data_IF_711548169828
#
_entry.id   IF_711548169828
#
_cell.length_a   1.000
_cell.length_b   1.000
_cell.length_c   1.000
_cell.angle_alpha   90.00
_cell.angle_beta   90.00
_cell.angle_gamma   90.00
#
_symmetry.space_group_name_H-M   'P 1'
#
loop_
_entity.id
_entity.type
_entity.pdbx_description
1 polymer ?
#
# COMPACT_ATOMS: atom_id res chain seq x y z
N UNK A 1 8.35 6.27 8.97
CA UNK A 1 8.88 4.91 8.51
C UNK A 1 10.19 5.79 8.10
N UNK A 2 11.13 4.63 8.15
CA UNK A 2 12.60 4.98 8.33
C UNK A 2 12.84 3.97 7.23
N UNK A 3 14.08 4.20 5.76
CA UNK A 3 14.67 3.75 4.99
C UNK A 3 15.47 1.86 5.31
N UNK A 4 16.01 2.04 5.83
CA UNK A 4 16.34 0.75 7.20
C UNK A 4 15.21 -0.23 7.66
N UNK A 5 13.98 0.07 7.95
CA UNK A 5 12.98 -0.84 7.98
C UNK A 5 12.50 -1.51 6.89
N UNK A 6 12.93 -0.87 5.40
CA UNK A 6 12.55 -1.66 4.60
C UNK A 6 13.19 -2.52 3.90
N UNK A 7 12.65 -3.54 3.16
CA UNK A 7 13.67 -4.48 2.18
C UNK A 7 14.17 -4.23 1.42
N UNK A 8 15.35 -4.72 1.53
CA UNK A 8 16.52 -3.99 0.37
C UNK A 8 16.17 -3.41 -1.16
N UNK A 9 15.27 -4.70 -1.60
CA UNK A 9 14.40 -4.53 -3.00
C UNK A 9 13.65 -2.90 -2.86
N UNK A 10 12.51 -2.97 -2.23
CA UNK A 10 11.58 -2.22 -1.83
C UNK A 10 12.45 -0.19 -1.51
N UNK A 11 13.23 -0.26 -1.14
CA UNK A 11 14.30 1.05 -0.99
C UNK A 11 15.27 1.28 -2.12
N UNK A 12 15.79 -0.08 -3.20
CA UNK A 12 16.05 0.65 -4.12
C UNK A 12 15.03 1.15 -5.15
N UNK A 13 14.07 0.48 -5.32
CA UNK A 13 12.81 0.46 -6.02
C UNK A 13 12.31 2.15 -5.76
N UNK A 14 12.24 3.05 -4.67
CA UNK A 14 11.36 4.11 -3.91
C UNK A 14 12.62 4.94 -4.30
N UNK A 15 13.62 4.59 -3.89
CA UNK A 15 15.09 5.78 -3.86
C UNK A 15 15.55 6.15 -5.58
N UNK A 16 15.25 4.56 -6.37
CA UNK A 16 15.02 5.12 -7.88
C UNK A 16 14.43 6.17 -8.42
N UNK A 17 12.92 5.72 -7.78
CA UNK A 17 11.71 7.24 -8.02
C UNK A 17 12.02 8.30 -7.21
N UNK A 18 12.98 8.69 -6.40
CA UNK A 18 13.08 9.75 -6.21
C UNK A 18 14.57 10.47 -6.55
N UNK A 19 15.16 9.64 -7.23
CA UNK A 19 16.45 10.16 -8.11
C UNK A 19 15.96 10.97 -9.12
N UNK A 20 16.67 11.55 -9.78
CA UNK A 20 16.56 12.20 -11.41
C UNK A 20 16.18 11.03 -12.33
N UNK A 21 16.83 9.94 -12.19
CA UNK A 21 16.09 8.90 -13.29
C UNK A 21 14.57 8.25 -13.09
N UNK A 22 14.38 9.11 -11.85
CA UNK A 22 12.79 8.27 -11.71
C UNK A 22 11.88 8.55 -12.99
N UNK A 23 11.84 10.10 -13.62
CA UNK A 23 10.69 10.32 -14.84
C UNK A 23 11.33 9.33 -15.86
N UNK A 24 12.45 9.33 -16.12
CA UNK A 24 12.89 8.12 -17.46
C UNK A 24 12.12 6.50 -17.06
N UNK A 25 12.06 5.99 -15.49
CA UNK A 25 11.69 5.12 -15.35
C UNK A 25 10.22 4.81 -15.53
N UNK A 26 9.68 6.16 -14.85
CA UNK A 26 7.83 5.79 -14.44
C UNK A 26 7.50 6.49 -15.70
N UNK A 27 7.72 7.52 -16.19
CA UNK A 27 7.01 8.35 -17.06
C UNK A 27 7.11 7.52 -18.55
N UNK A 28 8.32 7.51 -19.27
CA UNK A 28 8.95 6.87 -20.11
C UNK A 28 9.15 5.29 -20.11
N UNK A 29 9.01 4.72 -19.17
CA UNK A 29 9.13 3.39 -19.41
C UNK A 29 7.76 2.36 -18.41
N UNK A 30 6.90 3.34 -17.62
CA UNK A 30 5.94 2.44 -17.49
C UNK A 30 6.20 1.71 -16.14
N UNK A 31 8.00 1.74 -15.29
CA UNK A 31 7.64 1.01 -14.83
C UNK A 31 6.95 0.44 -13.28
N UNK A 32 6.46 1.53 -12.84
CA UNK A 32 5.26 1.23 -11.71
C UNK A 32 4.30 0.10 -12.68
N UNK A 33 3.99 0.38 -13.50
CA UNK A 33 2.76 -0.34 -13.86
C UNK A 33 3.33 -1.73 -14.42
N UNK A 34 4.64 -2.62 -15.30
CA UNK A 34 5.00 -3.08 -16.11
C UNK A 34 5.75 -4.06 -14.83
N UNK A 35 6.27 -3.61 -14.01
CA UNK A 35 7.53 -4.10 -12.84
C UNK A 35 6.88 -3.96 -11.34
N UNK A 36 6.81 -3.27 -10.96
CA UNK A 36 6.30 -3.07 -9.56
C UNK A 36 5.07 -3.38 -9.15
N UNK A 37 4.52 -3.49 -9.75
CA UNK A 37 2.86 -3.99 -10.13
C UNK A 37 2.67 -5.39 -9.97
N UNK A 38 3.21 -6.17 -10.79
CA UNK A 38 3.25 -7.75 -10.97
C UNK A 38 4.28 -8.14 -9.67
N UNK A 39 5.55 -7.80 -9.31
CA UNK A 39 6.45 -8.08 -8.71
C UNK A 39 5.91 -7.83 -7.05
N UNK A 40 4.70 -7.31 -6.93
CA UNK A 40 4.25 -6.72 -5.73
C UNK A 40 2.81 -8.02 -5.47
N UNK A 41 2.45 -8.52 -6.04
CA UNK A 41 1.47 -9.94 -6.48
C UNK A 41 2.51 -11.37 -6.10
N UNK A 42 1.84 -12.07 -5.52
CA UNK A 42 2.06 -13.20 -4.97
C UNK A 42 1.77 -14.29 -6.46
N UNK A 43 0.73 -13.73 -7.36
CA UNK A 43 -0.20 -14.24 -8.18
C UNK A 43 0.52 -14.24 -9.40
N UNK A 44 0.56 -15.06 -10.77
CA UNK A 44 0.89 -13.97 -12.04
C UNK A 44 -0.48 -12.89 -12.37
N UNK A 45 -0.26 -12.48 -12.69
CA UNK A 45 -1.35 -11.66 -13.64
C UNK A 45 -0.78 -12.23 -15.26
N UNK A 46 -2.32 -12.62 -15.66
CA UNK A 46 -2.43 -12.61 -17.33
C UNK A 46 -2.08 -10.96 -17.94
N UNK A 47 -2.41 -11.74 -19.60
CA UNK A 47 -2.34 -10.51 -20.42
C UNK A 47 -3.61 -9.60 -20.26
N UNK A 48 -4.30 -10.19 -20.03
CA UNK A 48 -6.24 -9.10 -20.24
C UNK A 48 -5.93 -8.64 -19.26
N UNK A 49 -5.74 -8.76 -17.94
CA UNK A 49 -5.55 -8.01 -16.81
C UNK A 49 -4.10 -7.36 -16.46
N UNK A 50 -3.41 -6.97 -16.77
CA UNK A 50 -2.38 -6.59 -17.19
C UNK A 50 -2.50 -5.32 -17.69
N UNK A 51 -3.35 -5.76 -19.18
CA UNK A 51 -3.53 -4.72 -20.12
C UNK A 51 -4.91 -3.68 -19.23
N UNK A 52 -5.95 -4.23 -18.59
CA UNK A 52 -6.28 -3.30 -17.46
C UNK A 52 -6.21 -2.71 -16.95
N UNK A 53 -4.69 -3.15 -16.32
CA UNK A 53 -3.17 -1.78 -15.41
C UNK A 53 -3.19 -0.92 -16.41
N UNK A 54 -2.83 -1.34 -17.65
CA UNK A 54 -2.21 -0.36 -18.31
C UNK A 54 -2.85 0.34 -18.99
N UNK A 55 -4.52 0.35 -19.12
CA UNK A 55 -5.75 1.22 -19.78
C UNK A 55 -5.73 2.55 -19.35
N UNK A 56 -5.17 3.07 -18.10
CA UNK A 56 -5.49 4.42 -17.90
C UNK A 56 -3.72 4.58 -17.66
N UNK A 57 -2.91 4.23 -18.68
CA UNK A 57 -1.33 4.85 -18.23
C UNK A 57 -0.69 4.78 -19.40
N UNK A 58 -1.10 4.83 -20.63
CA UNK A 58 -0.81 4.95 -22.01
C UNK A 58 0.05 5.95 -22.18
N UNK A 59 -0.60 7.24 -22.05
CA UNK A 59 0.48 8.13 -22.29
C UNK A 59 1.34 8.82 -21.11
N UNK A 60 2.28 9.33 -21.14
CA UNK A 60 3.53 9.75 -20.25
C UNK A 60 2.58 11.23 -19.35
N UNK A 61 1.63 11.35 -19.94
CA UNK A 61 0.71 12.39 -18.61
C UNK A 61 0.34 11.68 -18.04
N UNK A 62 -0.32 11.02 -17.72
CA UNK A 62 -1.40 9.74 -17.10
C UNK A 62 -0.42 8.95 -16.10
N UNK A 63 0.85 9.03 -16.68
CA UNK A 63 1.67 8.10 -15.80
C UNK A 63 1.76 9.25 -14.12
N UNK A 64 1.82 10.17 -14.16
CA UNK A 64 2.15 11.30 -13.14
C UNK A 64 1.95 10.83 -11.79
N UNK A 65 0.57 10.58 -11.55
CA UNK A 65 0.37 10.06 -10.18
C UNK A 65 1.40 8.93 -9.66
N UNK A 66 1.27 7.78 -10.41
CA UNK A 66 2.77 7.05 -10.41
C UNK A 66 3.90 6.91 -10.10
N UNK A 67 4.95 8.55 -10.68
CA UNK A 67 5.99 9.10 -9.85
C UNK A 67 5.53 9.60 -8.66
N UNK A 68 4.83 10.58 -8.82
CA UNK A 68 4.64 11.52 -7.45
C UNK A 68 4.04 11.12 -6.17
N UNK A 69 3.56 10.14 -6.27
CA UNK A 69 2.90 8.96 -5.00
C UNK A 69 3.97 8.47 -3.97
N UNK A 70 4.78 7.67 -4.84
CA UNK A 70 5.67 7.25 -4.09
C UNK A 70 6.72 8.30 -3.70
N UNK A 71 7.04 9.68 -4.41
CA UNK A 71 7.65 10.59 -3.84
C UNK A 71 7.05 11.01 -2.77
N UNK A 72 5.80 11.13 -2.34
CA UNK A 72 5.12 11.26 -1.09
C UNK A 72 5.52 10.84 -0.28
N UNK A 73 5.84 9.25 -0.09
CA UNK A 73 6.03 8.49 0.99
C UNK A 73 6.96 9.73 1.94
N UNK A 74 6.33 9.68 3.33
CA UNK A 74 7.41 10.42 4.62
C UNK A 74 8.34 9.16 4.91
N UNK A 75 9.57 9.20 4.04
CA UNK A 75 10.66 8.61 4.22
C UNK A 75 11.72 9.55 5.14
N UNK A 76 12.15 9.14 5.75
CA UNK A 76 13.38 10.08 6.82
C UNK A 76 12.68 11.40 7.28
N UNK A 77 11.74 11.35 7.63
CA UNK A 77 10.88 12.80 8.03
C UNK A 77 10.61 13.79 6.70
N UNK A 78 10.68 13.43 4.90
CA UNK A 78 10.38 14.46 4.19
C UNK A 78 9.36 13.87 3.45
N UNK A 79 8.65 14.12 2.55
CA UNK A 79 8.35 15.74 3.03
C UNK A 79 7.47 15.68 4.38
N UNK A 80 8.07 17.02 4.74
CA UNK A 80 7.87 17.15 6.26
C UNK A 80 6.20 17.63 6.39
N UNK A 81 5.52 18.19 5.40
CA UNK A 81 4.13 18.60 5.55
C UNK A 81 3.49 17.29 5.32
N UNK A 82 3.79 15.59 4.56
CA UNK A 82 2.98 14.69 4.73
C UNK A 82 3.52 13.88 5.87
N UNK A 83 4.72 14.18 6.31
CA UNK A 83 4.87 13.43 7.80
C UNK A 83 3.64 14.22 9.07
N UNK A 84 3.83 15.49 9.35
CA UNK A 84 2.83 15.97 10.06
C UNK A 84 1.50 15.56 9.59
N UNK A 85 0.79 15.34 8.50
CA UNK A 85 -0.62 14.85 8.64
C UNK A 85 -0.28 13.53 8.67
N UNK A 86 0.30 12.29 8.44
CA UNK A 86 0.46 11.11 8.99
C UNK A 86 0.57 10.86 10.34
N UNK A 87 1.00 11.77 10.99
CA UNK A 87 1.37 11.57 12.47
C UNK A 87 0.11 12.26 12.88
N UNK A 88 -0.51 12.90 12.37
CA UNK A 88 -2.09 13.32 13.10
C UNK A 88 -2.87 12.62 13.16
N UNK A 89 -3.07 11.88 11.79
CA UNK A 89 -4.16 10.90 11.78
C UNK A 89 -3.56 9.75 12.62
N UNK A 90 -2.27 9.11 12.46
CA UNK A 90 -2.03 8.14 13.31
C UNK A 90 -1.59 8.13 15.05
N UNK A 91 -1.95 9.26 15.39
CA UNK A 91 -2.68 9.87 17.06
C UNK A 91 -3.84 9.81 17.36
N UNK A 92 -5.00 9.72 16.14
CA UNK A 92 -6.67 10.21 16.53
C UNK A 92 -6.17 8.49 16.26
N UNK A 93 -5.90 7.53 15.10
CA UNK A 93 -6.55 6.55 15.01
C UNK A 93 -6.03 5.61 16.46
N UNK A 94 -4.71 5.82 17.15
CA UNK A 94 -4.28 4.92 18.33
C UNK A 94 -5.65 5.07 19.01
N UNK A 95 -5.70 6.47 19.30
CA UNK A 95 -6.80 7.30 20.54
C UNK A 95 -8.42 6.65 20.58
N UNK A 96 -9.03 6.97 18.78
CA UNK A 96 -10.25 6.67 18.91
C UNK A 96 -10.86 5.46 18.88
N UNK A 97 -12.33 5.11 19.41
CA UNK A 97 -12.82 3.58 19.50
C UNK A 97 -13.44 3.08 18.35
N UNK A 98 -13.47 3.86 17.36
CA UNK A 98 -14.51 3.80 15.74
C UNK A 98 -13.46 2.24 15.56
N UNK A 99 -14.84 1.20 15.72
CA UNK A 99 -14.27 -0.07 15.07
C UNK A 99 -13.30 -0.26 13.73
N UNK A 100 -12.46 -0.99 13.42
CA UNK A 100 -11.51 -0.97 12.38
C UNK A 100 -11.00 -2.47 12.69
N UNK A 101 -11.26 -2.53 11.03
CA UNK A 101 -10.74 -4.09 10.35
C UNK A 101 -9.50 -4.00 9.91
N UNK A 102 -8.31 -4.55 10.54
CA UNK A 102 -7.22 -4.88 10.10
C UNK A 102 -7.27 -5.84 9.17
N UNK A 103 -6.50 -5.89 7.90
CA UNK A 103 -6.36 -6.97 7.21
C UNK A 103 -4.82 -7.18 6.60
N UNK A 104 -4.29 -7.75 7.57
CA UNK A 104 -2.82 -8.14 7.46
C UNK A 104 -2.79 -9.55 6.10
N UNK A 105 -1.38 -8.84 5.69
CA UNK A 105 -1.00 -10.00 4.85
C UNK A 105 0.09 -10.89 5.25
N UNK A 106 0.18 -11.83 4.72
CA UNK A 106 1.17 -12.88 4.79
C UNK A 106 1.95 -13.66 4.02
N UNK A 107 3.15 -13.56 3.35
CA UNK A 107 4.37 -12.84 4.06
C UNK A 107 3.98 -11.11 4.07
N UNK A 108 3.39 -10.54 3.27
CA UNK A 108 3.05 -8.98 3.18
C UNK A 108 4.60 -8.39 2.78
N UNK A 109 4.70 -7.68 2.84
CA UNK A 109 5.54 -6.72 1.81
C UNK A 109 6.00 -5.38 2.47
N UNK A 110 5.57 -4.06 2.53
CA UNK A 110 5.57 -2.91 3.38
C UNK A 110 5.10 -2.54 4.57
N UNK A 111 4.04 -3.52 4.67
CA UNK A 111 3.11 -2.85 6.12
C UNK A 111 3.52 -4.71 6.70
N UNK A 112 4.99 -4.79 7.11
CA UNK A 112 5.86 -5.49 7.95
C UNK A 112 6.31 -5.73 9.37
N UNK A 113 6.58 -5.88 10.01
CA UNK A 113 7.82 -5.25 10.88
C UNK A 113 7.24 -4.10 12.45
N UNK A 114 7.79 -3.60 12.83
CA UNK A 114 7.34 -2.12 12.92
C UNK A 114 6.05 -1.14 12.40
N UNK A 115 6.20 -0.98 11.38
CA UNK A 115 4.60 -0.51 11.04
C UNK A 115 3.17 -1.80 11.25
N UNK A 116 3.97 -2.91 11.15
CA UNK A 116 2.79 -3.57 11.38
C UNK A 116 2.07 -3.59 13.32
N UNK A 117 3.22 -3.92 13.58
CA UNK A 117 3.27 -4.00 15.09
C UNK A 117 2.24 -2.58 15.76
N UNK A 118 2.70 -1.36 15.06
CA UNK A 118 2.05 -0.14 15.27
C UNK A 118 0.44 -0.06 14.84
N UNK A 119 0.35 -0.31 13.61
CA UNK A 119 -1.18 -0.65 13.41
C UNK A 119 -2.15 -1.84 14.64
N UNK A 120 -1.15 -2.60 14.93
CA UNK A 120 -1.90 -3.80 15.84
C UNK A 120 -1.92 -2.97 17.41
N UNK A 121 -1.46 -1.31 17.77
CA UNK A 121 -1.53 -1.05 18.81
C UNK A 121 -2.88 -0.18 18.43
N UNK A 122 -3.83 -0.10 17.76
CA UNK A 122 -4.94 0.68 17.53
C UNK A 122 -6.38 0.09 18.08
N UNK A 123 -6.75 0.76 18.80
CA UNK A 123 -8.22 0.56 19.45
C UNK A 123 -9.25 -0.42 18.97
N UNK A 124 -9.79 -1.12 19.66
CA UNK A 124 -11.17 -1.23 18.91
C UNK A 124 -10.97 -2.37 17.47
N UNK A 125 -9.68 -2.82 17.29
CA UNK A 125 -9.88 -3.13 16.12
C UNK A 125 -9.33 -5.25 15.99
N UNK A 126 -10.59 -5.72 14.98
CA UNK A 126 -10.81 -6.99 14.49
C UNK A 126 -9.34 -7.15 13.36
N UNK A 127 -8.13 -7.93 13.67
CA UNK A 127 -7.51 -8.08 12.50
C UNK A 127 -7.53 -9.68 11.95
N UNK A 128 -7.62 -9.73 11.12
CA UNK A 128 -8.01 -10.64 9.76
C UNK A 128 -6.50 -11.39 8.71
N UNK A 129 -5.90 -12.07 8.55
CA UNK A 129 -4.69 -12.36 8.26
C UNK A 129 -5.36 -13.11 6.74
N UNK A 130 -4.81 -12.56 5.79
CA UNK A 130 -4.85 -13.24 4.18
C UNK A 130 -3.15 -13.34 3.43
N UNK A 131 -3.10 -14.76 2.65
CA UNK A 131 -2.19 -14.75 1.83
C UNK A 131 -1.92 -13.58 0.89
N UNK A 132 -0.96 -13.05 1.15
CA UNK A 132 -0.93 -11.61 0.04
C UNK A 132 0.59 -10.81 0.40
N UNK A 133 0.84 -10.41 -0.68
CA UNK A 133 2.10 -9.55 -0.86
C UNK A 133 1.87 -8.17 -0.47
N UNK A 134 1.93 -7.23 -1.75
CA UNK A 134 1.48 -5.77 -1.35
C UNK A 134 0.26 -5.50 -1.58
N UNK A 135 -0.25 -5.58 -3.12
CA UNK A 135 -1.28 -5.32 -3.47
C UNK A 135 -2.11 -6.41 -3.22
N UNK A 136 -2.45 -6.79 -1.87
CA UNK A 136 -3.40 -7.89 -1.31
C UNK A 136 -4.56 -8.28 -2.16
N UNK A 137 -5.32 -7.24 -2.83
CA UNK A 137 -6.78 -7.26 -3.25
C UNK A 137 -6.44 -8.43 -4.45
N UNK A 138 -5.32 -8.61 -4.79
CA UNK A 138 -4.94 -9.24 -6.37
C UNK A 138 -4.89 -10.96 -5.66
N UNK A 139 -4.29 -11.04 -4.19
CA UNK A 139 -3.95 -12.08 -4.08
C UNK A 139 -4.71 -12.96 -2.83
N UNK A 140 -5.53 -12.16 -2.72
CA UNK A 140 -6.82 -13.34 -1.76
C UNK A 140 -8.45 -12.11 -1.60
N UNK A 141 -8.90 -11.78 -2.83
CA UNK A 141 -9.76 -10.81 -3.40
C UNK A 141 -11.40 -11.31 -2.30
N UNK A 142 -11.59 -12.97 -2.44
CA UNK A 142 -13.02 -13.59 -1.83
C UNK A 142 -12.55 -13.42 -0.99
N UNK A 143 -11.20 -13.99 0.55
CA UNK A 143 -10.75 -13.55 1.74
C UNK A 143 -11.25 -12.17 2.41
N UNK A 144 -10.72 -11.46 1.67
CA UNK A 144 -10.91 -9.95 1.82
C UNK A 144 -12.75 -9.85 2.12
N UNK A 145 -12.96 -9.83 0.82
CA UNK A 145 -14.37 -9.73 0.75
C UNK A 145 -15.59 -10.40 1.63
N UNK A 146 -15.03 -11.74 2.36
CA UNK A 146 -15.80 -12.03 3.30
C UNK A 146 -15.27 -11.82 4.63
N UNK A 147 -14.18 -11.37 4.97
CA UNK A 147 -13.64 -10.64 6.42
C UNK A 147 -14.57 -9.80 6.25
N UNK A 148 -14.79 -8.48 5.07
CA UNK A 148 -15.11 -7.11 5.62
C UNK A 148 -16.35 -7.82 6.06
N UNK A 149 -17.23 -8.88 4.76
CA UNK A 149 -18.61 -8.64 5.03
C UNK A 149 -19.30 -9.41 6.84
N UNK A 150 -18.33 -10.28 7.39
CA UNK A 150 -18.85 -10.30 8.78
C UNK A 150 -18.41 -9.40 9.90
N UNK A 151 -17.57 -8.55 9.34
CA UNK A 151 -16.78 -7.84 10.23
C UNK A 151 -18.47 -6.47 10.21
N UNK A 152 -18.56 -6.29 9.24
CA UNK A 152 -20.04 -5.40 9.16
C UNK A 152 -20.80 -5.60 9.72
N UNK A 153 -20.88 -6.69 9.61
CA UNK A 153 -22.09 -7.75 10.34
C UNK A 153 -21.81 -7.88 11.61
N UNK A 154 -20.99 -7.26 12.44
CA UNK A 154 -20.55 -7.49 13.92
C UNK A 154 -20.44 -5.94 14.52
N UNK A 155 -20.77 -5.06 13.41
CA UNK A 155 -21.09 -3.31 13.80
C UNK A 155 -22.39 -2.75 14.12
N UNK A 156 -22.74 -2.36 15.30
CA UNK A 156 -24.27 -2.10 15.78
C UNK A 156 -24.61 -1.11 14.82
N UNK A 157 -25.71 -1.59 14.10
CA UNK A 157 -26.69 -0.62 12.73
C UNK A 157 -26.92 0.68 14.05
N UNK A 158 -26.71 2.15 13.82
CA UNK A 158 -27.20 2.95 14.68
C UNK A 158 -28.79 3.12 13.76
N UNK A 159 -29.62 2.87 14.23
CA UNK A 159 -31.13 2.93 13.60
C UNK A 159 -31.55 4.39 13.99
#
# INVERSE_FOLDING_TARGET
LQWDEWSKDAKGIFQGFRSDAGEEMILKKNLFIEAVLPGSILRDLNDEEMNEYRRPFQDEADRRPTLDWPRQIPLDNEPKAVVDIVQSYADWMEKNEIPKLFINAEPGAILVGSQRDFCRTWKNQTEVTVKGSHFIQEDSPHEIGEAIKEWLGLIPRKI
#
